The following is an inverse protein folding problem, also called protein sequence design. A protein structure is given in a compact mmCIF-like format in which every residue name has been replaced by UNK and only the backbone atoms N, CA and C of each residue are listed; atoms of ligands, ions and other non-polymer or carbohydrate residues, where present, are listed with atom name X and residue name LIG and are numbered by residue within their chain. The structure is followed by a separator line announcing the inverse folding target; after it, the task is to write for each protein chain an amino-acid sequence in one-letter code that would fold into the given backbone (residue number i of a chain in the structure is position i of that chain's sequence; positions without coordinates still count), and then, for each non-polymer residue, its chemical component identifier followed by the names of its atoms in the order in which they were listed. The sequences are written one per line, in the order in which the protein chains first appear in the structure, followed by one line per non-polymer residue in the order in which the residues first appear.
data_IF_265839288704
#
_entry.id   IF_265839288704
#
_cell.length_a   1.000
_cell.length_b   1.000
_cell.length_c   1.000
_cell.angle_alpha   90.00
_cell.angle_beta   90.00
_cell.angle_gamma   90.00
#
_symmetry.space_group_name_H-M   'P 1'
#
loop_
_entity.id
_entity.type
_entity.pdbx_description
1 polymer ?
#
# COMPACT_ATOMS: atom_id res chain seq x y z
N UNK A 1 -17.21 -5.42 0.38
CA UNK A 1 -15.89 -4.89 0.50
C UNK A 1 -16.44 -3.42 -0.65
N UNK A 2 -15.46 -2.89 -0.03
CA UNK A 2 -15.36 -1.46 -0.83
C UNK A 2 -14.98 -1.31 -2.42
N UNK A 3 -15.82 -1.09 -3.58
CA UNK A 3 -15.38 -0.86 -4.92
C UNK A 3 -13.83 -0.60 -4.95
N UNK A 4 -13.12 -0.51 -6.43
CA UNK A 4 -11.79 -0.52 -6.17
C UNK A 4 -11.70 0.97 -6.39
N UNK A 5 -12.90 1.77 -7.09
CA UNK A 5 -12.76 3.48 -7.12
C UNK A 5 -12.84 3.51 -6.05
N UNK A 6 -13.10 3.24 -4.68
CA UNK A 6 -13.56 3.69 -3.39
C UNK A 6 -11.99 3.37 -2.54
N UNK A 7 -11.36 2.29 -2.67
CA UNK A 7 -10.01 1.91 -2.23
C UNK A 7 -9.14 2.78 -2.53
N UNK A 8 -9.61 3.48 -3.38
CA UNK A 8 -8.26 4.67 -4.19
C UNK A 8 -8.09 5.93 -3.22
N UNK A 9 -9.85 5.99 -3.16
CA UNK A 9 -9.85 7.51 -2.61
C UNK A 9 -9.20 7.36 -1.41
N UNK A 10 -10.28 6.37 -0.63
CA UNK A 10 -9.31 6.18 0.86
C UNK A 10 -7.76 6.13 0.94
N UNK A 11 -7.02 5.35 -0.25
CA UNK A 11 -5.51 5.06 -0.28
C UNK A 11 -5.00 6.89 -0.18
N UNK A 12 -5.54 7.45 -1.25
CA UNK A 12 -5.14 8.80 -1.96
C UNK A 12 -5.47 9.97 -0.59
N UNK A 13 -6.91 9.46 0.52
CA UNK A 13 -6.75 10.53 1.53
C UNK A 13 -6.02 10.15 3.10
N UNK A 14 -5.44 8.74 2.90
CA UNK A 14 -4.55 8.18 4.00
C UNK A 14 -3.23 9.01 3.54
N UNK A 15 -3.09 8.48 2.48
CA UNK A 15 -1.37 9.33 1.64
C UNK A 15 -1.34 10.52 1.88
N UNK A 16 -2.28 11.34 1.72
CA UNK A 16 -2.32 12.89 1.34
C UNK A 16 -2.13 12.90 3.19
N UNK A 17 -2.71 12.67 4.21
CA UNK A 17 -2.29 13.09 5.36
C UNK A 17 -1.19 12.42 6.21
N UNK A 18 -0.98 11.34 5.77
CA UNK A 18 0.78 10.82 6.09
C UNK A 18 1.69 11.92 5.21
N UNK A 19 1.63 12.04 4.54
CA UNK A 19 2.29 12.74 3.59
C UNK A 19 2.88 14.36 4.33
N UNK A 20 1.52 14.88 5.16
CA UNK A 20 1.66 16.55 5.51
C UNK A 20 2.80 17.42 5.79
N UNK A 21 3.06 16.32 6.20
CA UNK A 21 4.75 16.51 7.57
C UNK A 21 5.49 17.31 6.30
N UNK A 22 5.86 16.33 5.32
CA UNK A 22 7.13 16.48 4.46
C UNK A 22 7.03 17.65 3.67
N UNK A 23 8.33 18.12 2.77
CA UNK A 23 8.66 19.40 1.84
C UNK A 23 7.35 18.78 0.40
N UNK A 24 7.18 19.40 -0.66
CA UNK A 24 6.00 19.30 -1.49
C UNK A 24 7.13 18.26 -2.68
N UNK A 25 8.61 18.32 -2.63
CA UNK A 25 9.33 17.57 -3.72
C UNK A 25 8.80 16.06 -3.24
N UNK A 26 9.16 16.34 -1.65
CA UNK A 26 9.32 14.61 -1.28
C UNK A 26 7.64 13.72 -1.24
N UNK A 27 6.76 14.76 -1.09
CA UNK A 27 5.61 14.51 -1.36
C UNK A 27 5.27 14.00 -2.50
N UNK A 28 6.11 15.16 -3.69
CA UNK A 28 5.79 13.72 -5.14
C UNK A 28 6.00 13.05 -5.02
N UNK A 29 7.53 12.72 -5.39
CA UNK A 29 8.46 11.55 -5.27
C UNK A 29 7.95 10.28 -5.08
N UNK A 30 7.00 10.54 -2.94
CA UNK A 30 6.43 9.54 -2.39
C UNK A 30 5.27 8.72 -3.28
N UNK A 31 4.26 9.88 -3.73
CA UNK A 31 3.23 9.36 -4.84
C UNK A 31 3.58 8.84 -5.85
N UNK A 32 4.61 9.26 -6.61
CA UNK A 32 4.97 8.54 -7.79
C UNK A 32 5.71 7.28 -7.18
N UNK A 33 6.18 6.74 -6.39
CA UNK A 33 6.46 5.57 -6.33
C UNK A 33 5.49 4.61 -5.94
N UNK A 34 4.57 5.14 -4.96
CA UNK A 34 3.08 4.39 -4.64
C UNK A 34 2.14 4.07 -6.19
N UNK A 35 2.29 4.62 -6.93
CA UNK A 35 1.30 4.64 -7.66
C UNK A 35 2.26 3.75 -8.86
N UNK A 36 2.94 3.88 -8.89
CA UNK A 36 4.24 2.59 -9.58
C UNK A 36 3.90 0.85 -9.08
N UNK A 37 4.36 1.02 -7.91
CA UNK A 37 3.81 0.01 -7.18
C UNK A 37 2.44 -0.49 -7.44
N UNK A 38 1.55 -0.05 -7.03
CA UNK A 38 0.15 0.22 -7.68
C UNK A 38 0.08 -1.00 -8.78
N UNK A 39 0.38 0.43 -10.43
CA UNK A 39 0.79 -0.23 -11.20
C UNK A 39 1.36 -1.76 -11.16
N UNK A 40 2.19 -1.90 -11.03
CA UNK A 40 2.75 -2.90 -10.51
C UNK A 40 2.74 -4.31 -10.20
N UNK A 41 1.60 -3.89 -8.96
CA UNK A 41 1.05 -4.91 -8.35
C UNK A 41 -0.20 -5.56 -9.33
N UNK A 42 -1.03 -4.77 -9.88
CA UNK A 42 -2.39 -4.90 -11.07
C UNK A 42 -1.71 -5.59 -12.10
N UNK A 43 -0.31 -5.41 -12.54
CA UNK A 43 0.04 -6.33 -13.77
C UNK A 43 1.13 -7.51 -13.70
N UNK A 44 1.12 -7.45 -12.56
CA UNK A 44 2.15 -8.67 -11.79
C UNK A 44 1.15 -9.74 -11.55
N UNK A 45 0.21 -9.17 -10.15
CA UNK A 45 0.12 -9.97 -8.64
C UNK A 45 -1.43 -9.96 -8.82
N UNK A 46 -2.22 -9.70 -9.64
CA UNK A 46 -3.46 -8.95 -10.17
C UNK A 46 -4.26 -10.87 -9.47
N UNK A 47 -3.60 -11.87 -9.75
CA UNK A 47 -4.33 -13.23 -9.22
C UNK A 47 -4.08 -13.47 -7.98
N UNK A 48 -3.33 -12.81 -7.03
CA UNK A 48 -3.54 -13.07 -5.77
C UNK A 48 -4.42 -12.37 -5.08
N UNK A 49 -5.22 -13.54 -4.72
CA UNK A 49 -6.58 -13.27 -3.54
C UNK A 49 -6.35 -13.11 -2.56
N UNK A 50 -5.30 -12.48 -2.12
CA UNK A 50 -4.71 -12.53 -0.61
C UNK A 50 -5.37 -10.95 -0.01
N UNK A 51 -5.89 -10.51 1.03
CA UNK A 51 -5.92 -9.62 2.08
C UNK A 51 -4.97 -9.55 2.77
N UNK A 52 -4.00 -8.68 3.50
CA UNK A 52 -3.33 -7.91 4.58
C UNK A 52 -4.16 -7.28 5.50
N UNK A 53 -4.21 -7.94 5.98
CA UNK A 53 -5.34 -8.07 7.55
C UNK A 53 -4.09 -6.89 8.40
N UNK A 54 -2.57 -7.35 8.41
CA UNK A 54 -2.22 -6.48 9.32
C UNK A 54 -0.95 -7.00 8.89
N UNK A 55 -0.08 -5.90 9.78
CA UNK A 55 1.54 -6.12 9.12
C UNK A 55 2.23 -4.96 10.47
N UNK A 56 3.89 -5.61 10.46
CA UNK A 56 4.64 -5.43 11.23
C UNK A 56 5.93 -5.44 10.35
N UNK A 57 6.90 -4.17 10.70
CA UNK A 57 7.94 -3.38 10.39
C UNK A 57 8.55 -3.26 11.29
N UNK A 58 9.82 -4.35 11.42
CA UNK A 58 10.84 -4.08 12.60
C UNK A 58 12.37 -3.95 11.60
N UNK A 59 12.67 -2.80 12.20
CA UNK A 59 14.08 -2.42 11.59
C UNK A 59 15.26 -3.05 12.72
N UNK A 60 16.26 -3.67 12.43
CA UNK A 60 17.23 -4.29 13.23
C UNK A 60 18.57 -3.56 12.05
N UNK A 61 19.11 -2.42 12.75
CA UNK A 61 20.23 -1.80 12.12
C UNK A 61 19.83 -1.31 11.13
N UNK A 62 20.43 -1.88 9.61
CA UNK A 62 20.11 -1.64 8.68
C UNK A 62 19.38 -2.45 7.74
N UNK A 63 18.92 -3.60 8.33
CA UNK A 63 17.71 -4.68 7.67
C UNK A 63 16.22 -4.38 8.08
N UNK A 64 15.77 -4.61 7.78
CA UNK A 64 14.22 -4.38 7.41
C UNK A 64 13.90 -5.79 7.52
N UNK A 65 12.78 -6.12 8.27
CA UNK A 65 12.12 -7.16 8.45
C UNK A 65 10.59 -7.06 8.08
N UNK A 66 9.90 -7.80 7.42
CA UNK A 66 8.03 -6.92 7.49
C UNK A 66 7.51 -8.81 8.20
N UNK A 67 6.60 -9.15 8.65
CA UNK A 67 5.88 -9.59 9.16
C UNK A 67 4.23 -9.40 8.57
N UNK A 68 3.56 -10.14 7.75
CA UNK A 68 2.53 -10.03 7.28
C UNK A 68 1.24 -10.98 7.73
N UNK A 69 0.22 -10.59 8.46
CA UNK A 69 -0.98 -11.77 8.41
C UNK A 69 -1.98 -11.03 7.13
N UNK A 70 -2.05 -12.39 6.97
CA UNK A 70 -2.95 -12.42 5.50
C UNK A 70 -4.24 -12.95 5.27
N UNK A 71 -5.25 -12.85 4.88
CA UNK A 71 -6.60 -14.16 4.66
C UNK A 71 -6.80 -13.99 3.12
N UNK A 72 -7.06 -15.37 2.99
CA UNK A 72 -7.91 -15.20 1.12
C UNK A 72 -8.70 -14.33 1.35
N UNK A 73 -8.87 -13.34 0.43
CA UNK A 73 -10.27 -12.98 -0.23
C UNK A 73 -11.32 -14.10 -0.42
N UNK A 74 -12.45 -14.79 0.08
CA UNK A 74 -13.62 -15.09 -0.37
C UNK A 74 -14.46 -14.35 -1.21
N UNK A 75 -14.27 -14.80 -2.25
CA UNK A 75 -14.92 -14.34 -3.66
C UNK A 75 -16.43 -15.46 -4.04
N UNK A 76 -17.56 -14.94 -3.27
CA UNK A 76 -18.46 -15.40 -3.73
C UNK A 76 -18.96 -15.22 -5.18
#
# INVERSE_FOLDING_TARGET
MLPESDKKEVLDAFLQQQLLVYDPETQRETREIIAELIARKRQHFSHIKRLIMDFDVTQSGQRYDISVASTLLETE
#
